data_IF_809643828411
#
_entry.id   IF_809643828411
#
_cell.length_a   1.000
_cell.length_b   1.000
_cell.length_c   1.000
_cell.angle_alpha   90.00
_cell.angle_beta   90.00
_cell.angle_gamma   90.00
#
_symmetry.space_group_name_H-M   'P 1'
#
loop_
_entity.id
_entity.type
_entity.pdbx_description
1 polymer ?
#
# COMPACT_ATOMS: atom_id res chain seq x y z
N UNK A 1 6.50 34.11 20.08
CA UNK A 1 6.36 33.27 20.34
C UNK A 1 6.87 31.98 19.88
N UNK A 2 7.46 32.23 18.17
CA UNK A 2 8.23 31.56 17.33
C UNK A 2 7.36 30.24 17.03
N UNK A 3 6.57 29.79 17.26
CA UNK A 3 5.69 28.48 16.82
C UNK A 3 5.58 28.71 15.63
N UNK A 4 5.02 30.04 14.78
CA UNK A 4 5.01 29.81 12.91
C UNK A 4 5.21 31.42 12.95
N UNK A 5 6.09 32.12 12.43
CA UNK A 5 6.08 33.14 11.73
C UNK A 5 5.36 33.20 9.97
N UNK A 6 4.99 34.46 9.59
CA UNK A 6 4.16 34.76 8.49
C UNK A 6 3.20 34.80 8.38
N UNK A 7 2.67 35.07 7.22
CA UNK A 7 1.04 35.12 6.73
C UNK A 7 0.17 33.70 6.56
N UNK A 8 -0.89 33.67 7.35
CA UNK A 8 -1.47 32.37 6.99
C UNK A 8 -2.45 32.09 5.75
N UNK A 9 -1.84 31.33 5.13
CA UNK A 9 -1.88 31.01 3.97
C UNK A 9 -3.58 30.12 3.68
N UNK A 10 -4.24 31.43 3.80
CA UNK A 10 -6.11 31.16 3.70
C UNK A 10 -6.87 30.24 2.93
N UNK A 11 -6.20 29.91 1.80
CA UNK A 11 -6.92 29.09 1.13
C UNK A 11 -6.48 27.27 1.06
N UNK A 12 -5.53 27.11 1.85
CA UNK A 12 -5.14 26.04 2.26
C UNK A 12 -5.78 25.76 4.02
N UNK A 13 -5.79 26.78 5.06
CA UNK A 13 -6.64 26.63 5.77
C UNK A 13 -8.35 25.93 5.91
N UNK A 14 -8.31 27.20 4.68
CA UNK A 14 -10.06 26.94 4.36
C UNK A 14 -10.17 24.96 3.60
N UNK A 15 -9.28 24.49 3.06
CA UNK A 15 -9.53 23.65 1.98
C UNK A 15 -9.33 22.61 3.07
N UNK A 16 -8.05 22.61 4.08
CA UNK A 16 -8.33 21.86 5.51
C UNK A 16 -9.41 21.38 5.86
N UNK A 17 -9.91 22.69 6.40
CA UNK A 17 -11.45 22.76 7.11
C UNK A 17 -12.57 22.17 6.25
N UNK A 18 -12.46 21.95 5.00
CA UNK A 18 -13.47 21.24 4.10
C UNK A 18 -12.98 19.70 3.88
N UNK A 19 -11.83 19.61 4.15
CA UNK A 19 -11.09 17.96 4.10
C UNK A 19 -11.71 17.71 5.68
N UNK A 20 -11.37 18.23 6.73
CA UNK A 20 -11.77 18.02 8.00
C UNK A 20 -13.29 17.52 7.92
N UNK A 21 -13.95 18.51 7.11
CA UNK A 21 -16.03 18.69 7.33
C UNK A 21 -15.77 16.81 6.56
N UNK A 22 -15.33 16.74 5.22
CA UNK A 22 -16.07 15.48 4.65
C UNK A 22 -15.40 14.44 5.16
N UNK A 23 -14.09 14.25 5.73
CA UNK A 23 -13.76 13.08 6.81
C UNK A 23 -14.69 12.64 7.67
N UNK A 24 -15.05 13.77 8.36
CA UNK A 24 -16.02 13.26 9.75
C UNK A 24 -17.39 12.33 8.64
N UNK A 25 -18.10 13.51 7.46
CA UNK A 25 -19.65 12.93 7.05
C UNK A 25 -19.33 12.04 6.14
N UNK A 26 -18.10 11.13 5.80
CA UNK A 26 -17.62 10.31 4.77
C UNK A 26 -17.43 9.30 5.40
N UNK A 27 -16.83 9.13 6.84
CA UNK A 27 -15.76 8.33 7.57
C UNK A 27 -16.34 6.68 7.38
N UNK A 28 -17.35 6.57 7.77
CA UNK A 28 -17.99 5.09 8.40
C UNK A 28 -18.35 4.78 6.48
N UNK A 29 -18.97 5.34 5.54
CA UNK A 29 -19.05 4.97 3.97
C UNK A 29 -17.47 4.46 3.47
N UNK A 30 -16.27 5.55 3.57
CA UNK A 30 -15.15 5.16 3.40
C UNK A 30 -14.50 4.16 3.97
N UNK A 31 -14.49 4.19 5.21
CA UNK A 31 -14.52 2.63 6.15
C UNK A 31 -14.82 1.46 5.43
N UNK A 32 -16.55 1.09 4.96
CA UNK A 32 -16.62 0.28 4.32
C UNK A 32 -16.15 0.22 2.74
N UNK A 33 -15.89 0.99 1.77
CA UNK A 33 -15.86 0.96 1.01
C UNK A 33 -14.14 -0.10 0.93
N UNK A 34 -13.31 0.75 1.88
CA UNK A 34 -12.04 0.08 2.09
C UNK A 34 -12.35 -1.27 2.40
N UNK A 35 -12.50 -1.76 3.38
CA UNK A 35 -12.93 -3.28 4.01
C UNK A 35 -13.43 -4.07 2.72
N UNK A 36 -14.35 -3.66 1.83
CA UNK A 36 -14.69 -4.17 0.90
C UNK A 36 -13.77 -4.78 -0.47
N UNK A 37 -12.99 -3.52 -0.40
CA UNK A 37 -11.43 -3.97 -0.94
C UNK A 37 -10.86 -4.42 -1.42
N UNK A 38 -10.29 -4.58 0.54
CA UNK A 38 -9.65 -5.60 0.96
C UNK A 38 -9.70 -6.57 1.17
N UNK A 39 -10.85 -7.39 1.53
CA UNK A 39 -11.73 -8.97 0.93
C UNK A 39 -11.29 -9.15 0.12
N UNK A 40 -11.82 -8.42 -1.03
CA UNK A 40 -11.66 -8.35 -2.79
C UNK A 40 -10.23 -8.91 -3.12
N UNK A 41 -9.00 -8.21 -2.85
CA UNK A 41 -7.49 -8.15 -2.53
C UNK A 41 -7.44 -9.31 -1.90
N UNK A 42 -7.39 -9.65 -1.03
CA UNK A 42 -6.99 -11.00 0.02
C UNK A 42 -7.99 -11.90 -0.58
N UNK A 43 -8.67 -12.31 -1.17
CA UNK A 43 -9.42 -13.48 -1.90
C UNK A 43 -8.79 -14.10 -3.17
N UNK A 44 -8.22 -12.84 -3.67
CA UNK A 44 -7.69 -12.81 -5.13
C UNK A 44 -6.21 -13.18 -4.87
N UNK A 45 -5.85 -12.91 -4.07
CA UNK A 45 -4.13 -12.91 -3.59
C UNK A 45 -4.57 -14.80 -3.10
N UNK A 46 -5.56 -15.06 -2.57
CA UNK A 46 -5.59 -16.70 -1.92
C UNK A 46 -5.68 -17.47 -3.19
N UNK A 47 -6.72 -17.11 -4.05
CA UNK A 47 -6.89 -17.55 -5.30
C UNK A 47 -5.98 -18.14 -6.33
N UNK A 48 -4.91 -17.13 -6.54
CA UNK A 48 -4.14 -17.14 -7.24
C UNK A 48 -2.89 -18.16 -6.88
N UNK A 49 -2.51 -18.62 -5.53
CA UNK A 49 -1.86 -19.95 -4.99
C UNK A 49 -0.20 -18.97 -5.35
N UNK A 50 -0.24 -18.22 -5.47
CA UNK A 50 1.39 -17.52 -5.13
C UNK A 50 1.49 -18.25 -3.37
N UNK A 51 2.99 -18.06 -3.47
CA UNK A 51 3.53 -18.34 -1.60
C UNK A 51 3.55 -16.71 -1.16
N UNK A 52 2.74 -16.15 0.00
CA UNK A 52 2.82 -15.08 0.71
C UNK A 52 2.80 -15.20 1.79
N UNK A 53 3.39 -13.90 2.28
CA UNK A 53 2.71 -14.11 4.31
C UNK A 53 2.42 -12.20 3.85
N UNK A 54 1.54 -11.91 5.07
CA UNK A 54 1.07 -10.75 5.32
C UNK A 54 1.99 -9.99 6.64
N UNK A 55 2.55 -9.28 6.14
CA UNK A 55 3.35 -7.90 7.17
C UNK A 55 2.58 -7.21 8.17
N UNK A 56 2.15 -7.65 9.35
CA UNK A 56 1.47 -6.62 10.40
C UNK A 56 0.44 -7.26 10.50
N UNK A 57 -0.44 -7.27 12.05
CA UNK A 57 -1.52 -7.54 11.98
C UNK A 57 -2.78 -6.57 11.84
N UNK A 58 -3.00 -7.67 11.41
CA UNK A 58 -4.49 -7.14 10.59
C UNK A 58 -5.56 -6.51 10.99
N UNK A 59 -5.63 -6.61 12.59
CA UNK A 59 -7.13 -5.79 13.42
C UNK A 59 -6.23 -4.57 13.96
N UNK A 60 -5.05 -4.45 13.29
CA UNK A 60 -4.43 -3.42 14.12
C UNK A 60 -4.36 -2.23 12.57
N UNK A 61 -4.51 -2.47 11.60
CA UNK A 61 -3.67 -2.16 10.38
C UNK A 61 -4.65 -1.03 9.62
N UNK A 62 -4.79 -0.26 9.00
CA UNK A 62 -5.38 0.50 8.15
C UNK A 62 -6.29 0.12 7.27
N UNK A 63 -7.52 -0.18 6.58
CA UNK A 63 -8.26 -0.87 6.03
C UNK A 63 -7.90 -0.57 4.32
N UNK A 64 -7.13 0.22 3.78
CA UNK A 64 -7.06 0.29 2.61
C UNK A 64 -5.79 0.27 2.28
N UNK A 65 -4.97 -0.35 2.95
CA UNK A 65 -3.44 -0.74 2.69
C UNK A 65 -3.28 -1.83 2.93
N UNK A 66 -2.06 -2.83 2.74
CA UNK A 66 -1.65 -4.36 2.71
C UNK A 66 -0.17 -3.99 2.57
N UNK A 67 0.75 -4.92 3.50
CA UNK A 67 1.68 -4.87 2.96
C UNK A 67 1.85 -6.72 3.02
N UNK A 68 2.85 -7.17 2.07
CA UNK A 68 2.92 -8.60 1.91
C UNK A 68 4.43 -9.15 1.50
N UNK A 69 4.67 -10.00 1.42
CA UNK A 69 5.84 -10.30 1.26
C UNK A 69 5.60 -11.49 0.35
N UNK A 70 6.26 -11.68 -0.89
CA UNK A 70 5.99 -12.97 -1.82
C UNK A 70 7.13 -13.66 -2.33
N UNK A 71 6.72 -15.00 -1.72
CA UNK A 71 8.10 -15.41 -1.15
C UNK A 71 8.94 -15.98 -2.81
N UNK A 72 10.17 -15.77 -2.62
CA UNK A 72 11.05 -15.98 -4.09
C UNK A 72 10.80 -14.57 -5.09
N UNK A 73 10.31 -13.71 -4.87
CA UNK A 73 9.90 -12.71 -5.19
C UNK A 73 10.70 -10.89 -4.89
N UNK A 74 11.68 -10.59 -5.89
CA UNK A 74 12.52 -9.67 -5.16
C UNK A 74 11.18 -8.40 -5.55
N UNK A 75 11.07 -7.52 -4.48
CA UNK A 75 9.98 -6.43 -4.83
C UNK A 75 10.22 -5.65 -5.63
N UNK A 76 11.39 -5.02 -5.91
CA UNK A 76 12.74 -3.91 -6.74
C UNK A 76 12.15 -4.63 -7.85
N UNK A 77 12.60 -6.10 -8.36
CA UNK A 77 11.54 -6.72 -9.85
C UNK A 77 10.64 -6.40 -10.14
N UNK A 78 10.13 -6.68 -9.38
CA UNK A 78 8.33 -6.91 -9.27
C UNK A 78 7.79 -5.47 -9.79
N UNK A 79 8.26 -4.57 -8.94
CA UNK A 79 8.00 -3.02 -9.00
C UNK A 79 8.16 -2.42 -10.42
N UNK A 80 9.26 -2.51 -10.47
CA UNK A 80 10.13 -2.30 -12.56
C UNK A 80 9.28 -2.41 -13.35
N UNK A 81 9.16 -4.50 -13.14
CA UNK A 81 8.21 -4.84 -14.51
C UNK A 81 6.25 -4.49 -13.76
N UNK A 82 6.18 -4.23 -13.48
CA UNK A 82 4.32 -3.78 -13.71
C UNK A 82 4.28 -2.82 -13.57
N UNK A 83 5.17 -1.69 -13.36
CA UNK A 83 4.95 -0.27 -13.47
C UNK A 83 4.07 0.77 -14.54
N UNK A 84 3.61 -0.68 -15.15
CA UNK A 84 2.45 -0.03 -16.37
C UNK A 84 1.25 -0.74 -15.72
N UNK A 85 0.89 -1.54 -14.92
CA UNK A 85 -0.29 -1.81 -14.23
C UNK A 85 -0.77 -1.26 -13.83
N UNK A 86 -0.36 -1.08 -12.19
CA UNK A 86 -0.11 -0.68 -10.61
C UNK A 86 1.07 0.28 -10.19
N UNK A 87 0.54 0.99 -9.60
CA UNK A 87 1.80 1.87 -8.50
C UNK A 87 1.77 0.86 -7.20
N UNK A 88 3.15 -0.10 -7.08
CA UNK A 88 3.52 -0.36 -5.61
C UNK A 88 4.57 0.17 -4.97
N UNK A 89 4.60 -0.39 -3.83
CA UNK A 89 5.53 0.44 -2.68
C UNK A 89 6.67 -0.80 -2.48
N UNK A 90 7.73 -0.48 -2.33
CA UNK A 90 8.99 -1.55 -1.97
C UNK A 90 9.20 -0.26 -0.55
N UNK A 91 9.71 -0.37 0.33
CA UNK A 91 10.25 0.09 1.50
C UNK A 91 10.36 1.63 1.69
N UNK A 92 11.04 2.08 1.21
CA UNK A 92 10.97 3.98 1.80
C UNK A 92 11.00 4.29 0.45
N UNK A 93 10.00 5.39 0.02
CA UNK A 93 9.93 6.03 -1.24
C UNK A 93 11.64 7.27 -1.53
N UNK A 94 11.82 7.20 -0.40
CA UNK A 94 12.92 8.60 -0.02
C UNK A 94 14.50 7.98 -0.24
N UNK A 95 14.70 7.30 -0.18
CA UNK A 95 15.59 6.16 -0.57
C UNK A 95 16.38 5.89 -1.97
N UNK A 96 16.02 6.60 -2.86
CA UNK A 96 16.36 6.30 -4.14
C UNK A 96 17.72 6.18 -4.73
N UNK A 97 18.78 6.90 -4.07
CA UNK A 97 19.83 6.37 -3.66
C UNK A 97 20.98 5.27 -3.44
N UNK A 98 20.30 4.76 -2.57
CA UNK A 98 20.85 3.61 -2.16
C UNK A 98 19.44 2.33 -1.73
N UNK A 99 19.58 1.28 -2.07
CA UNK A 99 18.45 0.25 -1.80
C UNK A 99 18.77 -0.15 0.07
N UNK A 100 17.69 0.15 0.61
CA UNK A 100 17.88 0.33 2.18
C UNK A 100 16.39 -0.35 2.96
N UNK A 101 16.96 -1.67 3.41
CA UNK A 101 15.85 -2.41 3.84
C UNK A 101 14.79 -1.45 4.57
N UNK A 102 13.63 -1.74 4.41
CA UNK A 102 12.24 -1.11 5.40
C UNK A 102 12.91 -0.89 7.13
N UNK A 103 13.06 0.07 7.54
CA UNK A 103 13.53 -0.15 8.79
C UNK A 103 12.36 -0.31 9.84
N UNK A 104 11.06 -0.15 9.07
CA UNK A 104 9.96 -0.71 10.08
C UNK A 104 9.35 -2.07 10.16
N UNK A 105 10.46 -2.83 8.93
CA UNK A 105 9.89 -4.20 8.95
C UNK A 105 11.01 -5.07 9.44
N UNK A 106 12.64 -4.21 9.44
CA UNK A 106 13.35 -4.31 10.59
C UNK A 106 12.64 -4.49 11.69
N UNK A 107 12.53 -3.02 12.31
CA UNK A 107 12.29 -3.09 13.66
C UNK A 107 10.79 -4.25 14.20
N UNK A 108 9.85 -4.74 13.22
CA UNK A 108 8.76 -5.42 13.27
C UNK A 108 9.97 -7.17 13.50
N UNK A 109 11.03 -7.15 13.34
CA UNK A 109 11.47 -8.39 13.77
C UNK A 109 11.71 -9.54 12.09
N UNK A 110 11.42 -8.99 11.28
CA UNK A 110 10.95 -10.19 9.36
C UNK A 110 12.70 -10.20 9.41
N UNK A 111 12.54 -11.22 8.71
CA UNK A 111 14.03 -11.46 8.30
C UNK A 111 14.69 -11.08 7.41
N UNK A 112 15.73 -11.05 6.59
CA UNK A 112 16.28 -10.22 4.88
C UNK A 112 15.24 -10.71 3.96
N UNK A 113 15.31 -12.11 3.64
CA UNK A 113 14.32 -12.33 2.28
C UNK A 113 12.99 -12.04 2.46
N UNK A 114 12.19 -12.05 3.79
CA UNK A 114 10.81 -11.28 3.95
C UNK A 114 10.65 -9.89 3.77
N UNK A 115 11.85 -9.39 4.11
CA UNK A 115 11.70 -7.85 3.70
C UNK A 115 12.10 -7.61 2.43
N UNK A 116 12.93 -8.08 1.83
CA UNK A 116 13.09 -7.54 0.22
C UNK A 116 12.47 -8.29 -1.11
N UNK A 117 11.39 -9.31 -0.47
CA UNK A 117 10.63 -9.30 -0.90
C UNK A 117 8.89 -8.52 -0.95
N UNK A 118 9.00 -8.11 0.28
CA UNK A 118 7.68 -6.79 0.57
C UNK A 118 7.60 -6.36 0.05
N UNK A 119 6.22 -5.60 -0.44
CA UNK A 119 5.45 -4.77 -1.39
C UNK A 119 4.42 -4.40 -0.54
N UNK A 120 4.12 -3.17 -1.08
CA UNK A 120 2.90 -2.13 0.05
C UNK A 120 1.41 -1.93 -1.11
N UNK A 121 0.36 -2.42 -1.34
CA UNK A 121 -0.61 -1.73 -1.67
C UNK A 121 -1.13 -1.00 -1.38
N UNK A 122 -1.94 0.23 -2.52
CA UNK A 122 -2.86 0.89 -1.11
C UNK A 122 -4.19 1.45 -2.10
N UNK A 123 -5.13 1.41 -1.85
CA UNK A 123 -6.18 2.11 -2.27
C UNK A 123 -7.18 3.12 -1.69
N UNK A 124 -7.83 4.09 -2.84
CA UNK A 124 -8.90 5.47 -1.94
C UNK A 124 -9.95 4.43 -2.35
N UNK A 125 -11.19 5.39 -1.48
CA UNK A 125 -12.17 5.04 -1.17
C UNK A 125 -12.78 4.94 -2.64
N UNK A 126 -12.55 6.07 -3.58
CA UNK A 126 -12.89 6.05 -5.07
C UNK A 126 -12.11 5.35 -6.29
N UNK A 127 -11.42 4.67 -5.70
CA UNK A 127 -10.61 3.64 -6.23
C UNK A 127 -11.93 2.52 -6.85
N UNK A 128 -11.95 2.62 -8.04
CA UNK A 128 -13.00 1.49 -8.62
C UNK A 128 -12.50 -0.43 -8.37
N UNK A 129 -13.49 -0.84 -8.14
CA UNK A 129 -13.02 -2.23 -7.41
C UNK A 129 -12.43 -3.05 -8.38
N UNK A 130 -13.10 -3.55 -9.68
CA UNK A 130 -13.22 -4.09 -10.78
C UNK A 130 -11.66 -3.60 -11.14
N UNK A 131 -11.59 -2.52 -11.33
CA UNK A 131 -10.37 -1.71 -11.92
C UNK A 131 -9.20 -2.58 -11.11
N UNK A 132 -9.19 -2.31 -9.87
CA UNK A 132 -8.13 -2.65 -9.01
C UNK A 132 -7.95 -4.29 -8.95
N UNK A 133 -8.84 -4.89 -8.91
CA UNK A 133 -8.84 -6.44 -8.74
C UNK A 133 -8.53 -6.91 -10.59
N UNK A 134 -8.30 -6.16 -11.27
CA UNK A 134 -8.01 -6.73 -12.77
C UNK A 134 -6.33 -6.26 -13.27
N UNK A 135 -6.01 -4.92 -12.24
CA UNK A 135 -4.16 -4.67 -12.13
C UNK A 135 -3.57 -5.66 -10.90
N UNK A 136 -4.42 -6.18 -9.99
CA UNK A 136 -3.52 -7.05 -8.84
C UNK A 136 -3.72 -8.05 -9.93
N UNK A 137 -4.26 -8.87 -10.84
CA UNK A 137 -4.65 -10.14 -11.68
C UNK A 137 -2.93 -9.69 -12.12
N UNK A 138 -2.88 -9.27 -12.95
CA UNK A 138 -1.50 -8.65 -14.21
C UNK A 138 -0.20 -8.45 -12.85
N UNK A 139 -0.10 -7.83 -11.78
CA UNK A 139 0.37 -8.06 -10.80
C UNK A 139 1.28 -9.45 -10.22
N UNK A 140 0.33 -10.18 -10.53
CA UNK A 140 0.45 -11.57 -9.66
C UNK A 140 0.71 -12.04 -10.97
N UNK A 141 0.63 -12.04 -11.95
CA UNK A 141 1.03 -13.11 -13.30
C UNK A 141 2.71 -12.40 -13.43
N UNK A 142 2.71 -11.50 -13.29
CA UNK A 142 3.72 -10.37 -13.38
C UNK A 142 5.26 -11.45 -12.28
N UNK A 143 4.22 -11.17 -10.51
CA UNK A 143 5.03 -11.66 -9.75
C UNK A 143 5.27 -13.23 -9.83
N UNK A 144 4.70 -14.21 -10.57
CA UNK A 144 4.88 -15.61 -11.11
C UNK A 144 5.68 -16.07 -11.62
N UNK A 145 5.84 -14.98 -12.66
CA UNK A 145 7.24 -15.17 -13.64
C UNK A 145 8.23 -14.91 -13.44
N UNK A 146 8.27 -14.61 -12.10
CA UNK A 146 9.42 -13.58 -10.86
C UNK A 146 10.35 -14.76 -10.56
N UNK A 147 9.37 -15.56 -9.96
CA UNK A 147 9.92 -16.80 -8.44
C UNK A 147 10.91 -17.67 -9.96
N UNK A 148 12.24 -17.51 -8.81
CA UNK A 148 13.05 -18.36 -9.25
C UNK A 148 13.43 -19.72 -8.34
#
# INVERSE_FOLDING_TARGET
HGIRPGTIPVALVAGLGEACRLAETEYEQNIAAYKEKKDAVLELIEKSGIKYEINGNQDYCMPNTINLSITGVESEALMLSSKQFCGISNGSACTSHEYSPSYVLTAMGLDADRISSAIRISWGAHTDKDELINELSELIAVAKSLVF
#
